data_IF_888244203009
#
_entry.id   IF_888244203009
#
_cell.length_a   1.000
_cell.length_b   1.000
_cell.length_c   1.000
_cell.angle_alpha   90.00
_cell.angle_beta   90.00
_cell.angle_gamma   90.00
#
_symmetry.space_group_name_H-M   'P 1'
#
loop_
_entity.id
_entity.type
_entity.pdbx_description
1 polymer ?
#
# COMPACT_ATOMS: atom_id res chain seq x y z
N UNK A 1 2.59 -13.22 -10.67
CA UNK A 1 1.15 -12.22 -10.20
C UNK A 1 0.55 -12.47 -9.27
N UNK A 2 -0.74 -11.92 -8.57
CA UNK A 2 -1.58 -11.70 -7.43
C UNK A 2 -2.69 -12.28 -8.15
N UNK A 3 -2.91 -13.00 -7.46
CA UNK A 3 -4.52 -13.91 -8.02
C UNK A 3 -5.21 -13.69 -6.41
N UNK A 4 -6.92 -13.55 -6.60
CA UNK A 4 -7.90 -13.54 -5.54
C UNK A 4 -7.41 -14.74 -4.40
N UNK A 5 -7.56 -14.33 -3.50
CA UNK A 5 -7.14 -15.45 -2.69
C UNK A 5 -5.49 -15.24 -1.42
N UNK A 6 -4.81 -14.50 -3.02
CA UNK A 6 -3.32 -14.24 -1.89
C UNK A 6 -3.55 -13.45 -0.80
N UNK A 7 -2.50 -13.67 0.19
CA UNK A 7 -2.43 -12.83 1.20
C UNK A 7 -0.77 -12.33 1.48
N UNK A 8 -0.41 -11.32 1.65
CA UNK A 8 1.04 -10.49 2.05
C UNK A 8 0.58 -9.93 3.36
N UNK A 9 1.50 -10.31 3.83
CA UNK A 9 2.30 -9.65 5.05
C UNK A 9 3.20 -9.20 5.44
N UNK A 10 3.14 -7.63 5.77
CA UNK A 10 4.03 -6.55 5.79
C UNK A 10 4.43 -6.73 7.46
N UNK A 11 5.49 -7.03 7.96
CA UNK A 11 5.63 -7.45 9.54
C UNK A 11 6.49 -6.07 9.98
N UNK A 12 6.90 -4.89 9.22
CA UNK A 12 7.61 -4.15 9.80
C UNK A 12 6.33 -2.66 9.85
N UNK A 13 5.53 -2.86 9.20
CA UNK A 13 3.95 -1.87 9.03
C UNK A 13 2.90 -2.87 9.46
N UNK A 14 2.97 -4.01 10.29
CA UNK A 14 1.77 -4.40 11.04
C UNK A 14 0.39 -4.67 10.03
N UNK A 15 0.89 -4.39 8.49
CA UNK A 15 -0.30 -5.17 7.85
C UNK A 15 -0.34 -6.40 7.25
N UNK A 16 -1.79 -6.71 7.03
CA UNK A 16 -1.95 -8.36 6.89
C UNK A 16 -3.05 -7.42 5.21
N UNK A 17 -2.78 -7.86 4.16
CA UNK A 17 -3.12 -7.83 3.35
C UNK A 17 -3.85 -9.03 2.47
N UNK A 18 -5.67 -9.49 1.92
CA UNK A 18 -5.60 -10.44 1.34
C UNK A 18 -6.59 -9.96 0.11
N UNK A 19 -6.40 -10.03 -0.83
CA UNK A 19 -6.62 -9.79 -2.27
C UNK A 19 -7.89 -10.74 -2.20
N UNK A 20 -9.42 -10.02 -2.59
CA UNK A 20 -10.76 -10.51 -2.31
C UNK A 20 -10.51 -10.40 -4.02
N UNK A 21 -10.47 -9.37 -4.71
CA UNK A 21 -10.46 -9.34 -5.53
C UNK A 21 -9.24 -9.02 -6.85
N UNK A 22 -8.78 -9.79 -7.23
CA UNK A 22 -7.62 -9.08 -8.22
C UNK A 22 -7.87 -8.30 -9.28
N UNK A 23 -6.59 -7.56 -10.17
CA UNK A 23 -7.08 -6.90 -11.37
C UNK A 23 -7.14 -7.68 -12.54
N UNK A 24 -7.02 -8.99 -12.65
CA UNK A 24 -6.76 -10.16 -13.89
C UNK A 24 -8.74 -10.10 -13.55
N UNK A 25 -9.13 -10.44 -12.65
CA UNK A 25 -10.67 -10.92 -12.35
C UNK A 25 -11.64 -9.68 -13.19
N UNK A 26 -11.13 -8.48 -12.86
CA UNK A 26 -12.01 -7.13 -13.50
C UNK A 26 -11.32 -6.98 -14.59
N UNK A 27 -10.51 -7.34 -15.53
CA UNK A 27 -9.86 -6.63 -16.72
C UNK A 27 -8.96 -5.45 -16.28
N UNK A 28 -8.41 -5.39 -15.56
CA UNK A 28 -7.82 -3.95 -14.79
C UNK A 28 -8.69 -2.86 -14.31
N UNK A 29 -10.01 -3.40 -14.57
CA UNK A 29 -11.04 -2.19 -13.61
C UNK A 29 -10.83 -1.54 -12.10
N UNK A 30 -10.48 -2.52 -11.63
CA UNK A 30 -10.42 -2.57 -10.46
C UNK A 30 -10.15 -3.57 -9.56
N UNK A 31 -9.92 -3.36 -8.34
CA UNK A 31 -8.90 -4.41 -6.94
C UNK A 31 -9.67 -4.42 -5.87
N UNK A 32 -10.22 -4.98 -5.47
CA UNK A 32 -10.59 -5.21 -3.52
C UNK A 32 -9.72 -6.02 -2.98
N UNK A 33 -9.07 -5.27 -1.36
CA UNK A 33 -8.44 -6.00 -0.57
C UNK A 33 -9.33 -5.96 0.61
N UNK A 34 -8.98 -6.96 1.43
CA UNK A 34 -9.48 -6.43 3.01
C UNK A 34 -7.88 -6.64 2.96
N UNK A 35 -8.09 -5.66 4.56
CA UNK A 35 -6.63 -5.23 5.12
C UNK A 35 -7.11 -5.57 6.70
N UNK A 36 -6.07 -6.34 6.99
CA UNK A 36 -6.02 -6.50 8.62
C UNK A 36 -4.65 -5.12 9.48
N UNK A 37 -4.60 -4.48 10.31
CA UNK A 37 -4.02 -3.47 10.56
C UNK A 37 -3.60 -4.11 12.54
N UNK A 38 -2.26 -4.49 12.70
CA UNK A 38 -2.29 -4.85 13.83
C UNK A 38 -2.17 -2.87 14.75
N UNK A 39 -2.24 -3.09 16.51
CA UNK A 39 -2.30 -2.31 16.63
C UNK A 39 -0.99 -1.40 16.58
N UNK A 40 -0.71 -0.34 16.72
CA UNK A 40 0.30 0.70 16.01
C UNK A 40 0.63 0.46 14.67
N UNK A 41 -0.12 -0.50 14.14
CA UNK A 41 0.19 -0.54 12.33
C UNK A 41 -0.11 0.66 11.69
N UNK A 42 0.50 0.92 10.40
CA UNK A 42 -0.02 1.66 9.47
C UNK A 42 0.88 1.63 8.62
N UNK A 43 0.09 1.80 7.09
CA UNK A 43 0.85 2.70 6.12
C UNK A 43 2.32 3.26 5.48
N UNK A 44 3.10 2.94 5.44
CA UNK A 44 4.40 3.42 5.67
C UNK A 44 4.81 4.52 5.35
N UNK A 45 4.37 4.92 4.81
CA UNK A 45 4.10 6.85 4.04
C UNK A 45 2.73 7.28 4.11
N UNK A 46 2.31 9.03 4.18
CA UNK A 46 1.79 9.89 3.22
C UNK A 46 1.90 9.79 2.17
N UNK A 47 0.57 9.46 1.23
CA UNK A 47 0.71 9.47 -0.06
C UNK A 47 -0.27 9.88 -1.01
N UNK A 48 -0.79 9.54 -2.22
CA UNK A 48 -1.64 10.20 -3.04
C UNK A 48 -1.47 9.33 -4.00
N UNK A 49 -2.41 8.82 -4.60
CA UNK A 49 -2.59 7.91 -5.77
C UNK A 49 -3.53 9.18 -7.02
N UNK A 50 -2.66 9.65 -8.27
CA UNK A 50 -2.86 10.33 -9.25
C UNK A 50 -4.01 10.22 -9.65
N UNK A 51 -4.73 9.15 -10.18
CA UNK A 51 -5.90 8.51 -10.75
C UNK A 51 -6.52 7.58 -10.21
N UNK A 52 -6.45 7.27 -9.13
CA UNK A 52 -7.49 6.02 -8.72
C UNK A 52 -8.05 6.64 -7.04
N UNK A 53 -8.94 6.33 -7.53
CA UNK A 53 -10.23 6.43 -5.97
C UNK A 53 -10.35 5.01 -5.06
N UNK A 54 -10.40 5.42 -4.35
CA UNK A 54 -9.62 4.23 -2.83
C UNK A 54 -11.36 4.63 -2.28
N UNK A 55 -12.07 3.34 -1.70
CA UNK A 55 -13.14 3.24 -0.87
C UNK A 55 -12.85 2.40 -0.20
N UNK A 56 -12.68 3.39 1.66
CA UNK A 56 -12.67 2.48 2.90
C UNK A 56 -13.70 1.76 3.62
N UNK A 57 -13.96 0.68 3.75
CA UNK A 57 -15.45 0.74 4.18
C UNK A 57 -14.57 -0.21 5.82
N UNK A 58 -14.53 0.26 6.61
CA UNK A 58 -14.13 -0.33 8.41
C UNK A 58 -15.21 -1.22 8.42
N UNK A 59 -14.68 -2.90 8.71
CA UNK A 59 -15.23 -3.89 8.89
C UNK A 59 -15.14 -4.20 10.64
N UNK A 60 -14.09 -3.97 11.36
CA UNK A 60 -14.18 -4.19 12.32
C UNK A 60 -13.12 -3.44 13.22
N UNK A 61 -13.61 -2.87 14.49
CA UNK A 61 -12.31 -1.72 15.52
C UNK A 61 -12.63 -0.54 14.75
N UNK A 62 -11.71 -0.03 14.92
CA UNK A 62 -11.53 1.99 14.77
C UNK A 62 -10.03 1.95 13.45
N UNK A 63 -10.28 2.74 12.83
CA UNK A 63 -8.91 3.28 11.55
C UNK A 63 -8.80 4.90 11.81
N UNK A 64 -8.18 4.95 11.95
CA UNK A 64 -7.51 6.50 11.77
C UNK A 64 -6.81 6.95 10.46
N UNK A 65 -7.55 7.35 9.90
CA UNK A 65 -7.18 8.58 8.48
C UNK A 65 -6.41 9.59 8.65
N UNK A 66 -5.61 10.39 7.93
CA UNK A 66 -5.45 11.56 7.66
C UNK A 66 -5.47 11.48 5.98
N UNK A 67 -6.55 12.57 6.31
CA UNK A 67 -6.83 12.71 4.80
C UNK A 67 -7.03 14.40 4.25
N UNK A 68 -5.91 14.44 3.51
CA UNK A 68 -5.97 16.06 3.51
C UNK A 68 -5.32 16.83 4.33
N UNK A 69 -4.55 16.46 5.14
CA UNK A 69 -4.11 17.05 6.35
C UNK A 69 -5.09 17.36 7.51
N UNK A 70 -6.42 16.60 7.48
CA UNK A 70 -7.41 16.34 8.18
C UNK A 70 -7.39 15.15 9.23
N UNK A 71 -7.52 14.69 10.50
CA UNK A 71 -7.84 13.83 10.83
C UNK A 71 -9.09 13.36 10.93
N UNK A 72 -9.57 12.03 10.45
CA UNK A 72 -10.55 11.08 10.35
C UNK A 72 -10.46 9.64 11.28
N UNK A 73 -11.92 9.54 11.88
CA UNK A 73 -11.70 8.35 12.54
C UNK A 73 -12.65 7.66 12.46
N UNK A 74 -12.21 6.66 11.33
CA UNK A 74 -13.69 5.73 10.86
C UNK A 74 -13.85 4.49 11.96
N UNK A 75 -14.98 3.84 12.25
CA UNK A 75 -15.28 2.78 12.57
C UNK A 75 -16.76 1.35 11.82
N UNK A 76 -16.57 0.79 12.39
CA UNK A 76 -16.70 -0.87 11.86
C UNK A 76 -18.47 -0.13 11.59
N UNK A 77 -18.75 -0.37 10.05
CA UNK A 77 -19.63 0.05 9.33
C UNK A 77 -19.69 1.78 8.66
N UNK A 78 -18.34 2.48 8.71
CA UNK A 78 -18.32 3.70 8.28
C UNK A 78 -17.60 3.34 7.17
N UNK A 79 -17.53 4.50 6.03
CA UNK A 79 -17.25 3.86 5.13
C UNK A 79 -16.66 5.64 4.28
N UNK A 80 -14.75 5.41 3.90
CA UNK A 80 -14.33 7.27 3.56
C UNK A 80 -13.94 6.77 2.15
N UNK A 81 -14.28 7.59 1.44
CA UNK A 81 -13.73 7.69 -0.26
C UNK A 81 -12.55 8.74 -0.09
N UNK A 82 -11.23 8.19 -0.33
CA UNK A 82 -10.45 9.33 -1.01
C UNK A 82 -9.75 9.59 -2.51
N UNK A 83 -10.58 10.76 -3.09
CA UNK A 83 -10.58 11.27 -4.60
C UNK A 83 -9.35 11.19 -5.29
N UNK A 84 -9.22 11.13 -6.00
CA UNK A 84 -7.88 11.08 -6.69
C UNK A 84 -6.93 12.35 -6.81
N UNK A 85 -5.46 12.32 -6.27
CA UNK A 85 -4.92 13.11 -6.17
C UNK A 85 -4.83 13.70 -4.86
N UNK A 86 -5.69 13.09 -3.89
CA UNK A 86 -5.80 13.40 -2.36
C UNK A 86 -5.30 12.66 -1.00
N UNK A 87 -3.94 13.59 -0.95
CA UNK A 87 -2.91 13.02 0.01
C UNK A 87 -3.50 12.38 1.51
N UNK A 88 -3.63 11.27 1.51
CA UNK A 88 -3.62 10.74 2.91
C UNK A 88 -2.94 9.97 3.37
N UNK A 89 -2.86 9.09 3.97
CA UNK A 89 -2.25 7.81 4.95
C UNK A 89 -3.59 7.62 6.09
N UNK A 90 -3.33 6.06 6.86
CA UNK A 90 -4.25 5.55 7.45
C UNK A 90 -3.15 4.69 8.31
N UNK A 91 -3.84 4.65 10.13
CA UNK A 91 -2.94 4.03 10.73
C UNK A 91 -4.03 3.29 11.78
N UNK A 92 -3.84 2.71 12.90
CA UNK A 92 -4.44 1.38 14.33
C UNK A 92 -3.95 2.06 15.20
N UNK A 93 -4.81 3.11 15.75
CA UNK A 93 -4.75 3.64 17.27
C UNK A 93 -5.57 2.82 18.31
N UNK A 94 -5.92 1.63 17.94
CA UNK A 94 -6.37 0.94 19.00
C UNK A 94 -5.60 0.00 19.21
N UNK A 95 -5.58 -0.80 20.50
CA UNK A 95 -5.75 -1.82 20.93
C UNK A 95 -5.73 -3.19 20.84
N UNK A 96 -6.55 -3.32 19.74
CA UNK A 96 -6.89 -4.59 18.65
C UNK A 96 -6.44 -4.74 17.30
N UNK A 97 -6.50 -5.38 16.84
CA UNK A 97 -6.77 -5.35 15.33
C UNK A 97 -7.52 -4.01 14.83
N UNK A 98 -7.42 -3.85 13.50
CA UNK A 98 -8.72 -3.22 12.96
C UNK A 98 -8.39 -3.71 11.55
N UNK A 99 -10.07 -3.99 11.06
CA UNK A 99 -9.88 -4.49 9.54
C UNK A 99 -10.91 -3.24 8.86
N UNK A 100 -10.67 -3.38 7.64
CA UNK A 100 -11.13 -2.49 6.43
C UNK A 100 -11.56 -3.38 5.09
N UNK A 101 -11.67 -3.05 4.44
CA UNK A 101 -12.04 -3.49 2.97
C UNK A 101 -11.68 -1.94 2.23
N UNK A 102 -11.22 -2.31 1.03
CA UNK A 102 -10.62 -1.01 0.35
C UNK A 102 -10.96 -1.51 -1.20
N UNK A 103 -11.59 -0.91 -2.03
CA UNK A 103 -11.73 -1.15 -3.72
C UNK A 103 -10.74 0.65 -3.86
N UNK A 104 -10.05 -0.29 -5.21
CA UNK A 104 -8.89 0.82 -5.69
C UNK A 104 -9.59 0.39 -7.29
N UNK A 105 -9.92 1.92 -7.57
CA UNK A 105 -10.15 1.99 -9.13
C UNK A 105 -9.69 3.44 -9.25
N UNK A 106 -9.35 3.36 -11.24
CA UNK A 106 -8.65 1.93 -11.66
C UNK A 106 -7.56 0.79 -10.96
N UNK A 107 -8.01 -0.14 -10.73
CA UNK A 107 -6.49 -1.41 -10.77
C UNK A 107 -5.03 -0.55 -10.85
N UNK A 108 -4.44 -0.01 -11.89
CA UNK A 108 -3.23 -0.22 -12.51
C UNK A 108 -2.57 -1.02 -12.10
N UNK A 109 -1.49 -0.56 -11.46
CA UNK A 109 -0.30 -1.51 -10.76
C UNK A 109 0.14 -1.77 -9.36
N UNK A 110 -1.36 -1.37 -8.54
CA UNK A 110 -1.59 -1.48 -7.29
C UNK A 110 -0.71 -2.62 -6.75
N UNK A 111 -1.25 -3.79 -7.26
CA UNK A 111 -1.17 -4.97 -6.88
C UNK A 111 0.51 -5.47 -6.83
N UNK A 112 1.06 -5.35 -7.92
CA UNK A 112 3.04 -4.94 -7.88
C UNK A 112 3.67 -3.90 -7.14
N UNK A 113 2.77 -3.11 -6.63
CA UNK A 113 3.15 -1.92 -5.99
C UNK A 113 3.39 -2.29 -4.85
N UNK A 114 2.08 -3.21 -3.83
CA UNK A 114 2.25 -3.79 -2.68
C UNK A 114 2.88 -5.16 -2.28
N UNK A 115 2.85 -5.96 -3.38
CA UNK A 115 3.86 -7.06 -3.59
C UNK A 115 5.33 -6.71 -3.36
N UNK A 116 5.99 -5.92 -4.44
CA UNK A 116 6.87 -5.30 -4.00
C UNK A 116 7.35 -4.56 -2.68
N UNK A 117 6.68 -3.96 -1.94
CA UNK A 117 6.75 -3.07 -0.93
C UNK A 117 6.80 -4.71 0.66
N UNK A 118 5.61 -5.38 0.25
CA UNK A 118 5.67 -6.27 1.21
C UNK A 118 6.58 -7.66 1.36
N UNK A 119 7.42 -7.43 0.66
CA UNK A 119 8.07 -8.66 0.18
C UNK A 119 9.85 -8.34 0.32
N UNK A 120 10.29 -6.45 0.27
CA UNK A 120 11.34 -5.88 0.48
C UNK A 120 11.29 -5.85 2.15
N UNK A 121 10.01 -5.63 2.74
CA UNK A 121 9.96 -5.85 4.19
C UNK A 121 10.04 -6.80 4.81
N UNK A 122 9.99 -8.06 3.97
CA UNK A 122 9.72 -10.13 4.84
C UNK A 122 11.55 -9.78 4.82
N UNK A 123 11.63 -9.54 3.37
CA UNK A 123 13.85 -9.84 3.03
C UNK A 123 14.15 -9.15 4.07
N UNK A 124 13.72 -7.89 4.65
CA UNK A 124 14.62 -6.74 5.98
C UNK A 124 15.20 -5.94 5.15
N UNK A 125 14.63 -5.53 4.04
CA UNK A 125 15.28 -4.75 2.93
C UNK A 125 14.49 -3.43 3.28
N UNK A 126 13.91 -3.35 4.35
CA UNK A 126 13.44 -1.79 4.51
C UNK A 126 13.96 -1.58 5.96
N UNK A 127 13.73 0.04 6.04
CA UNK A 127 13.51 0.62 7.56
C UNK A 127 12.59 0.13 8.53
N UNK A 128 12.53 1.37 9.77
CA UNK A 128 11.39 0.59 10.45
C UNK A 128 10.44 1.33 10.30
N UNK A 129 10.33 1.82 9.58
CA UNK A 129 9.22 2.64 8.77
C UNK A 129 8.28 1.87 7.37
N UNK A 130 9.60 0.36 6.96
CA UNK A 130 8.74 -0.11 5.93
C UNK A 130 9.31 0.62 4.20
N UNK A 131 10.09 2.05 4.36
CA UNK A 131 10.48 2.17 3.73
C UNK A 131 11.84 1.54 2.99
N UNK A 132 12.26 1.27 1.36
CA UNK A 132 13.65 0.39 1.22
C UNK A 132 14.68 1.24 1.25
N UNK A 133 15.57 1.22 0.88
CA UNK A 133 16.73 2.31 0.37
C UNK A 133 16.35 3.53 -0.55
N UNK A 134 17.12 4.43 -0.50
CA UNK A 134 16.28 5.54 -1.35
C UNK A 134 16.79 5.46 -2.69
N UNK A 135 18.11 4.76 -2.87
CA UNK A 135 18.24 3.99 -4.75
C UNK A 135 16.96 3.26 -4.88
N UNK A 136 16.74 2.06 -4.42
CA UNK A 136 15.55 1.39 -4.63
C UNK A 136 14.44 1.96 -4.89
N UNK A 137 13.61 2.73 -3.57
CA UNK A 137 12.69 3.99 -3.74
C UNK A 137 12.78 4.79 -4.85
N UNK A 138 13.59 5.09 -5.44
CA UNK A 138 13.85 5.98 -6.46
C UNK A 138 13.56 5.28 -7.65
N UNK A 139 13.71 3.98 -7.82
CA UNK A 139 13.49 3.15 -8.95
C UNK A 139 11.75 2.89 -8.85
N UNK A 140 11.53 2.09 -7.74
CA UNK A 140 10.25 1.68 -7.58
C UNK A 140 9.47 2.96 -7.59
N UNK A 141 9.28 3.98 -7.04
CA UNK A 141 8.98 4.97 -7.82
C UNK A 141 8.87 6.02 -8.53
N UNK A 142 9.78 5.27 -9.58
CA UNK A 142 9.74 5.93 -10.62
C UNK A 142 9.11 4.96 -11.83
N UNK A 143 8.88 3.88 -11.07
CA UNK A 143 8.14 2.58 -12.09
C UNK A 143 6.61 2.77 -11.77
N UNK A 144 6.09 3.16 -10.82
CA UNK A 144 5.09 3.64 -9.98
C UNK A 144 4.35 5.03 -9.90
N UNK A 145 5.05 5.91 -10.92
CA UNK A 145 4.95 7.37 -10.35
C UNK A 145 3.30 7.79 -11.09
N UNK A 146 2.59 6.93 -11.84
CA UNK A 146 0.65 7.40 -11.97
C UNK A 146 0.63 6.54 -11.25
N UNK A 147 0.65 5.77 -10.37
CA UNK A 147 0.03 4.54 -9.36
C UNK A 147 0.12 5.56 -7.99
N UNK A 148 1.67 5.81 -7.53
CA UNK A 148 1.38 6.15 -6.18
C UNK A 148 2.49 7.56 -6.23
N UNK A 149 2.61 8.43 -5.15
CA UNK A 149 3.05 9.87 -5.14
C UNK A 149 3.58 9.97 -3.91
N UNK A 150 4.17 10.74 -3.56
CA UNK A 150 4.59 12.00 -1.91
C UNK A 150 3.70 13.16 -1.88
N UNK A 151 2.80 13.43 -1.29
CA UNK A 151 2.20 15.04 -1.42
C UNK A 151 3.62 15.97 -1.26
N UNK A 152 4.57 15.90 -0.81
CA UNK A 152 6.03 16.27 -1.11
C UNK A 152 6.93 15.83 -1.32
N UNK A 153 7.74 16.48 -2.28
CA UNK A 153 8.03 17.65 -3.02
C UNK A 153 7.26 17.62 -3.95
N UNK A 154 7.03 18.92 -4.53
CA UNK A 154 6.54 19.36 -5.74
C UNK A 154 6.63 17.98 -6.86
N UNK A 155 5.35 18.05 -7.59
CA UNK A 155 5.41 16.93 -8.52
C UNK A 155 6.96 17.09 -9.68
N UNK A 156 7.18 18.42 -10.06
CA UNK A 156 8.14 18.49 -10.87
C UNK A 156 9.51 18.11 -10.25
N UNK A 157 10.28 18.31 -9.19
CA UNK A 157 11.20 18.13 -7.81
C UNK A 157 10.95 16.39 -7.95
N UNK A 158 10.18 15.57 -7.56
CA UNK A 158 10.19 14.31 -7.79
C UNK A 158 10.47 13.95 -9.00
N UNK A 159 9.80 14.37 -9.86
CA UNK A 159 10.61 13.72 -11.31
C UNK A 159 12.29 13.99 -11.58
N UNK A 160 12.39 15.47 -11.25
CA UNK A 160 13.95 15.50 -10.95
C UNK A 160 14.50 14.52 -10.72
N UNK A 161 14.38 14.32 -9.53
CA UNK A 161 15.30 13.39 -8.10
C UNK A 161 15.18 12.12 -8.98
N UNK A 162 14.09 11.43 -9.69
CA UNK A 162 13.76 10.45 -9.85
C UNK A 162 14.49 10.19 -11.36
N UNK A 163 14.22 10.74 -12.09
CA UNK A 163 15.39 11.30 -13.61
C UNK A 163 17.03 10.75 -12.89
N UNK A 164 17.29 11.32 -11.86
CA UNK A 164 18.83 11.14 -11.67
C UNK A 164 18.68 9.77 -10.67
N UNK A 165 18.13 9.34 -9.72
CA UNK A 165 18.33 8.81 -8.96
C UNK A 165 17.56 6.93 -9.51
N UNK A 166 16.95 6.90 -10.04
CA UNK A 166 16.31 5.76 -10.80
C UNK A 166 17.14 5.18 -11.49
N UNK A 167 17.94 5.34 -12.90
CA UNK A 167 18.92 4.90 -13.57
C UNK A 167 20.28 4.78 -12.49
N UNK A 168 20.20 5.35 -11.92
CA UNK A 168 21.64 5.44 -10.56
C UNK A 168 21.13 4.02 -9.84
N UNK A 169 19.93 4.00 -9.14
CA UNK A 169 19.69 2.75 -8.82
C UNK A 169 19.52 1.41 -9.33
N UNK A 170 19.72 1.44 -10.96
CA UNK A 170 19.78 0.50 -11.49
C UNK A 170 20.86 0.23 -12.13
N UNK A 171 21.57 0.35 -12.18
CA UNK A 171 23.07 0.36 -12.22
C UNK A 171 23.63 -0.44 -11.12
N UNK A 172 23.06 -0.01 -10.13
CA UNK A 172 23.62 0.02 -8.67
C UNK A 172 22.37 -1.72 -7.97
N UNK A 173 22.03 -2.25 -8.96
CA UNK A 173 21.28 -3.41 -9.09
C UNK A 173 19.82 -3.86 -8.37
N UNK A 174 19.39 -2.26 -8.39
CA UNK A 174 18.30 -2.08 -7.82
C UNK A 174 16.78 -2.31 -8.46
N UNK A 175 16.33 -3.17 -8.48
CA UNK A 175 14.81 -3.37 -8.93
C UNK A 175 13.75 -2.54 -8.72
N UNK A 176 12.59 -2.43 -10.04
CA UNK A 176 11.60 -1.78 -9.43
C UNK A 176 10.45 -2.68 -8.89
N UNK A 177 10.47 -3.81 -9.00
CA UNK A 177 9.93 -5.17 -9.06
C UNK A 177 10.46 -6.06 -7.92
N UNK A 178 10.03 -6.63 -6.76
CA UNK A 178 10.19 -7.83 -6.12
C UNK A 178 9.29 -8.72 -5.80
N UNK A 179 9.33 -10.43 -6.04
CA UNK A 179 8.02 -11.07 -5.81
C UNK A 179 8.37 -11.70 -4.62
N UNK A 180 7.32 -12.10 -3.97
CA UNK A 180 6.80 -11.99 -2.91
C UNK A 180 7.23 -13.63 -2.68
N UNK A 181 7.88 -14.15 -1.88
CA UNK A 181 8.15 -15.76 -1.54
C UNK A 181 7.11 -16.67 -1.31
N UNK A 182 6.23 -16.96 -2.06
CA UNK A 182 4.97 -17.81 -1.52
C UNK A 182 4.98 -19.49 -0.74
N UNK A 183 6.59 -19.60 -0.37
CA UNK A 183 7.04 -20.86 0.65
C UNK A 183 6.48 -20.94 1.55
N UNK A 184 5.91 -19.75 2.33
CA UNK A 184 5.19 -19.82 4.04
C UNK A 184 3.62 -20.41 3.85
N UNK A 185 3.15 -21.08 5.17
CA UNK A 185 1.73 -21.27 5.32
C UNK A 185 0.94 -20.19 5.16
N UNK A 186 0.02 -20.74 4.23
CA UNK A 186 -0.87 -20.22 4.55
C UNK A 186 -1.70 -19.13 5.76
N UNK A 187 -1.17 -17.45 5.80
CA UNK A 187 -1.80 -17.13 6.97
C UNK A 187 -3.01 -16.33 6.41
N UNK A 188 -3.79 -17.57 7.64
CA UNK A 188 -5.33 -16.97 7.94
C UNK A 188 -5.77 -15.91 8.54
N UNK A 189 -6.22 -14.82 7.99
CA UNK A 189 -6.68 -14.07 8.11
C UNK A 189 -8.17 -14.53 9.68
N UNK A 190 -7.74 -13.79 10.74
CA UNK A 190 -8.47 -14.06 12.04
C UNK A 190 -9.93 -13.98 11.15
N UNK A 191 -11.14 -15.28 11.48
CA UNK A 191 -12.37 -15.16 11.27
C UNK A 191 -13.13 -13.61 11.87
N UNK A 192 -14.12 -13.36 11.30
CA UNK A 192 -14.89 -12.24 11.69
C UNK A 192 -15.59 -12.76 12.63
N UNK A 193 -15.98 -11.67 14.11
CA UNK A 193 -16.23 -12.19 15.12
C UNK A 193 -17.74 -12.12 14.67
#
# INVERSE_FOLDING_TARGET
>A
MIRSGDVLHNPVTGELIRFVTAAADTEGEYVVVDVVVEPNGSVAAAHLHPYQTETFEVLEGEVTFKVDGKKVVARAGETLVVEPGTAHKFWNSGSTDARFRCEIRPALQFERLIETMFSLAQEGKTNKKGMPNPLRLAVIANAHFDDVRLPFPPQWLQKLALAMGAPLGRALGCEASNSYGREDAPIELPAAA
#
